data_IF_479360042844
#
_entry.id   IF_479360042844
#
_cell.length_a   1.000
_cell.length_b   1.000
_cell.length_c   1.000
_cell.angle_alpha   90.00
_cell.angle_beta   90.00
_cell.angle_gamma   90.00
#
_symmetry.space_group_name_H-M   'P 1'
#
loop_
_entity.id
_entity.type
_entity.pdbx_description
1 polymer ?
#
# COMPACT_ATOMS: atom_id res chain seq x y z
N UNK A 1 29.62 29.03 18.02
CA UNK A 1 29.08 28.19 18.90
C UNK A 1 27.81 28.40 19.38
N UNK A 2 27.16 29.81 19.66
CA UNK A 2 26.10 30.06 20.39
C UNK A 2 24.78 30.15 19.20
N UNK A 3 24.72 29.91 18.03
CA UNK A 3 23.66 30.17 17.53
C UNK A 3 22.31 29.14 17.60
N UNK A 4 22.79 27.64 17.99
CA UNK A 4 21.38 26.51 17.50
C UNK A 4 21.09 26.31 19.16
N UNK A 5 21.60 26.59 20.12
CA UNK A 5 21.36 27.27 21.10
C UNK A 5 20.33 28.70 21.98
N UNK A 6 20.62 28.82 21.08
CA UNK A 6 19.43 30.34 21.15
C UNK A 6 18.01 30.10 20.53
N UNK A 7 18.11 28.76 19.62
CA UNK A 7 17.06 28.54 19.17
C UNK A 7 15.83 28.16 20.06
N UNK A 8 16.53 27.49 21.19
CA UNK A 8 15.02 27.05 22.34
C UNK A 8 14.60 28.34 22.53
N UNK A 9 15.49 28.86 22.84
CA UNK A 9 14.99 30.57 23.38
C UNK A 9 14.27 31.59 22.54
N UNK A 10 14.03 31.45 21.03
CA UNK A 10 13.47 31.77 20.76
C UNK A 10 11.95 32.15 20.73
N UNK A 11 11.42 33.57 20.97
CA UNK A 11 10.38 33.57 21.08
C UNK A 11 10.02 35.23 20.28
N UNK A 12 8.66 35.52 20.06
CA UNK A 12 7.94 36.68 19.60
C UNK A 12 9.11 37.88 19.82
N UNK A 13 9.11 38.73 19.71
CA UNK A 13 9.42 40.15 20.39
C UNK A 13 8.71 41.36 20.42
N UNK A 14 8.65 41.79 21.14
CA UNK A 14 7.44 42.64 21.15
C UNK A 14 8.16 44.50 21.86
N UNK A 15 7.16 45.53 21.14
CA UNK A 15 7.60 46.81 21.76
C UNK A 15 7.18 46.64 23.21
N UNK A 16 7.36 47.79 24.17
CA UNK A 16 6.75 48.22 25.33
C UNK A 16 5.23 48.49 25.25
N UNK A 17 4.67 48.71 24.37
CA UNK A 17 3.51 48.83 24.00
C UNK A 17 2.46 47.54 23.53
N UNK A 18 2.99 46.35 23.67
CA UNK A 18 2.95 45.35 23.00
C UNK A 18 2.74 44.71 21.53
N UNK A 19 3.06 45.47 20.50
CA UNK A 19 3.22 45.52 19.31
C UNK A 19 4.37 44.48 19.28
N UNK A 20 4.09 43.93 18.19
CA UNK A 20 5.09 42.67 17.74
C UNK A 20 5.66 43.43 16.57
N UNK A 21 7.20 43.56 16.85
CA UNK A 21 8.28 43.59 16.57
C UNK A 21 8.86 42.52 15.53
N UNK A 22 8.99 41.36 16.05
CA UNK A 22 9.60 40.24 15.25
C UNK A 22 9.37 38.91 15.73
N UNK A 23 9.21 37.80 14.67
CA UNK A 23 8.94 36.58 14.75
C UNK A 23 9.62 35.46 14.06
N UNK A 24 10.70 34.71 14.09
CA UNK A 24 10.90 33.75 13.86
C UNK A 24 10.28 32.89 13.06
N UNK A 25 9.96 32.21 11.76
CA UNK A 25 9.28 31.68 10.80
C UNK A 25 7.99 31.67 10.94
N UNK A 26 7.30 33.14 11.44
CA UNK A 26 5.94 33.42 11.36
C UNK A 26 5.21 34.81 10.83
N UNK A 27 6.20 34.91 9.62
CA UNK A 27 6.16 36.23 8.65
C UNK A 27 4.39 36.58 8.61
N UNK A 28 3.95 37.56 8.58
CA UNK A 28 2.68 37.77 7.79
C UNK A 28 2.74 38.45 6.37
N UNK A 29 3.96 38.42 6.24
CA UNK A 29 3.52 38.80 4.78
C UNK A 29 3.30 37.79 3.64
N UNK A 30 3.02 38.40 3.16
CA UNK A 30 2.88 37.17 1.24
C UNK A 30 3.71 37.19 0.44
N UNK A 31 4.60 36.48 0.28
CA UNK A 31 5.29 36.26 -0.38
C UNK A 31 4.83 36.16 -2.11
N UNK A 32 5.59 36.58 -3.12
CA UNK A 32 5.39 36.89 -4.49
C UNK A 32 5.62 35.15 -4.97
N UNK A 33 4.22 34.34 -5.19
CA UNK A 33 4.14 33.06 -5.57
C UNK A 33 4.57 33.04 -7.13
N UNK A 34 4.80 34.05 -7.86
CA UNK A 34 4.67 33.83 -9.48
C UNK A 34 5.96 33.49 -9.84
N UNK A 35 6.04 32.21 -10.15
CA UNK A 35 6.88 31.09 -11.00
C UNK A 35 7.59 31.32 -12.22
N UNK A 36 8.80 32.51 -12.57
CA UNK A 36 9.20 33.15 -13.83
C UNK A 36 9.25 31.96 -14.96
N UNK A 37 8.60 32.46 -16.01
CA UNK A 37 9.15 31.29 -17.22
C UNK A 37 9.90 31.08 -17.61
N UNK A 38 10.81 29.85 -17.43
CA UNK A 38 12.36 29.26 -17.94
C UNK A 38 12.23 27.87 -18.86
N UNK A 39 12.20 28.30 -19.84
CA UNK A 39 12.80 26.74 -20.82
C UNK A 39 13.35 25.79 -20.53
N UNK A 40 14.65 25.94 -19.06
CA UNK A 40 15.18 25.17 -18.28
C UNK A 40 14.06 23.84 -17.67
N UNK A 41 13.08 24.25 -17.45
CA UNK A 41 11.83 23.38 -16.63
C UNK A 41 11.49 21.91 -17.20
N UNK A 42 11.66 21.94 -18.90
CA UNK A 42 10.82 20.96 -20.01
C UNK A 42 12.10 20.74 -20.33
N UNK A 43 13.66 20.64 -20.31
CA UNK A 43 14.33 19.93 -20.42
C UNK A 43 14.81 18.59 -19.67
N UNK A 44 15.02 17.50 -19.64
CA UNK A 44 15.67 16.70 -18.90
C UNK A 44 16.32 16.79 -17.46
N UNK A 45 15.76 16.20 -16.60
CA UNK A 45 17.07 16.91 -15.35
C UNK A 45 17.47 15.86 -14.32
N UNK A 46 16.66 14.55 -15.25
CA UNK A 46 17.18 12.64 -14.82
C UNK A 46 17.55 12.15 -16.23
N UNK A 47 19.10 11.51 -16.85
CA UNK A 47 18.83 10.48 -17.77
C UNK A 47 19.80 9.80 -17.15
N UNK A 48 19.88 8.54 -17.84
CA UNK A 48 20.85 7.40 -17.19
C UNK A 48 20.77 6.99 -18.93
N UNK A 49 22.12 6.26 -19.47
CA UNK A 49 22.10 5.35 -20.47
C UNK A 49 21.74 3.95 -20.16
N UNK A 50 21.54 3.52 -21.61
CA UNK A 50 20.93 1.74 -21.65
C UNK A 50 22.06 0.88 -20.80
N UNK A 51 23.18 0.87 -21.20
CA UNK A 51 24.29 0.26 -20.62
C UNK A 51 24.56 0.30 -19.05
N UNK A 52 24.26 1.96 -18.56
CA UNK A 52 24.37 1.74 -17.51
C UNK A 52 23.05 1.37 -16.41
N UNK A 53 21.92 1.31 -17.02
CA UNK A 53 21.07 0.72 -16.42
C UNK A 53 20.51 -0.94 -16.65
N UNK A 54 21.73 -1.23 -17.58
CA UNK A 54 21.46 -2.84 -17.90
C UNK A 54 22.44 -3.58 -16.51
N UNK A 55 23.61 -2.73 -16.44
CA UNK A 55 24.53 -2.88 -15.52
C UNK A 55 23.99 -2.66 -13.76
N UNK A 56 22.56 -1.44 -13.49
CA UNK A 56 22.64 -1.61 -12.55
C UNK A 56 21.62 -2.56 -12.30
N UNK A 57 20.51 -2.49 -13.16
CA UNK A 57 19.92 -4.11 -12.73
C UNK A 57 20.22 -5.17 -12.78
N UNK A 58 21.50 -5.80 -13.46
CA UNK A 58 22.15 -6.85 -12.87
C UNK A 58 22.85 -6.68 -11.07
N UNK A 59 23.21 -5.53 -11.04
CA UNK A 59 24.03 -5.78 -9.98
C UNK A 59 23.18 -5.09 -8.65
N UNK A 60 21.71 -4.32 -8.62
CA UNK A 60 21.39 -4.37 -8.14
C UNK A 60 20.31 -5.69 -7.86
N UNK A 61 19.82 -6.24 -8.93
CA UNK A 61 18.55 -7.20 -8.94
C UNK A 61 19.49 -8.52 -7.96
N UNK A 62 20.77 -8.80 -8.15
CA UNK A 62 21.31 -9.62 -7.61
C UNK A 62 21.48 -9.36 -5.97
N UNK A 63 21.44 -8.01 -5.48
CA UNK A 63 21.52 -8.04 -3.86
C UNK A 63 20.46 -7.50 -3.00
N UNK A 64 19.73 -7.42 -3.86
CA UNK A 64 17.57 -6.76 -3.27
C UNK A 64 17.57 -7.83 -2.45
N UNK A 65 17.41 -9.20 -2.72
CA UNK A 65 17.27 -10.35 -1.72
C UNK A 65 17.70 -10.52 -1.01
N UNK A 66 19.02 -9.97 -0.74
CA UNK A 66 20.10 -10.72 0.45
C UNK A 66 20.14 -9.53 1.46
N UNK A 67 19.43 -10.30 2.67
CA UNK A 67 19.33 -10.23 3.82
C UNK A 67 20.33 -9.57 4.63
N UNK A 68 21.53 -9.76 4.11
CA UNK A 68 22.75 -9.41 4.81
C UNK A 68 23.42 -8.02 4.06
N UNK A 69 22.79 -7.63 3.24
CA UNK A 69 23.42 -6.09 2.35
C UNK A 69 22.14 -5.19 2.35
N UNK A 70 23.08 -4.24 2.86
CA UNK A 70 21.95 -2.79 2.76
C UNK A 70 22.33 -1.78 2.24
N UNK A 71 21.10 -0.89 1.69
CA UNK A 71 21.66 0.25 1.07
C UNK A 71 21.79 1.38 1.34
N UNK A 72 22.95 2.03 1.68
CA UNK A 72 22.80 3.32 2.53
C UNK A 72 22.38 4.56 1.56
N UNK A 73 22.17 4.74 0.78
CA UNK A 73 21.48 5.84 -0.75
C UNK A 73 20.31 5.73 -1.27
N UNK A 74 19.42 5.11 -0.93
CA UNK A 74 18.66 4.80 -2.03
C UNK A 74 17.84 6.07 -2.34
N UNK A 75 17.72 7.19 -1.84
CA UNK A 75 16.90 8.52 -2.20
C UNK A 75 17.63 8.85 -4.22
N UNK A 76 19.23 8.39 -4.56
CA UNK A 76 19.63 9.14 -5.64
C UNK A 76 19.63 8.04 -6.62
N UNK A 77 19.23 6.61 -6.01
CA UNK A 77 19.07 5.30 -7.23
C UNK A 77 17.76 5.17 -7.59
N UNK A 78 17.49 4.83 -9.48
CA UNK A 78 16.43 4.60 -9.68
C UNK A 78 15.70 3.25 -9.51
N UNK A 79 15.27 2.96 -8.34
CA UNK A 79 14.76 1.78 -7.61
C UNK A 79 13.73 1.21 -8.74
N UNK A 80 12.88 2.45 -9.19
CA UNK A 80 11.54 1.84 -9.91
C UNK A 80 12.01 1.45 -11.49
N UNK A 81 12.74 1.31 -12.26
CA UNK A 81 13.56 1.14 -12.87
C UNK A 81 14.10 -0.53 -13.00
N UNK A 82 14.18 -0.79 -11.30
CA UNK A 82 14.72 -2.35 -11.65
C UNK A 82 13.52 -3.47 -12.12
N UNK A 83 12.79 -3.26 -12.07
CA UNK A 83 11.39 -4.00 -12.76
C UNK A 83 10.56 -3.43 -13.10
N UNK A 84 10.83 -4.68 -15.12
CA UNK A 84 9.61 -3.55 -15.96
C UNK A 84 8.14 -4.41 -15.33
N UNK A 85 7.23 -3.45 -14.81
CA UNK A 85 6.04 -3.62 -14.62
C UNK A 85 5.61 -4.19 -15.54
N UNK A 86 4.89 -5.56 -16.48
CA UNK A 86 4.03 -6.21 -17.14
C UNK A 86 2.63 -5.68 -17.18
N UNK A 87 2.37 -4.48 -17.95
CA UNK A 87 0.91 -3.76 -18.09
C UNK A 87 -0.30 -4.52 -17.74
N UNK A 88 -0.22 -5.63 -17.78
CA UNK A 88 -1.40 -6.30 -16.93
C UNK A 88 -1.28 -7.71 -17.03
N UNK A 89 -0.65 -8.40 -15.75
CA UNK A 89 -0.55 -9.54 -15.48
C UNK A 89 -1.70 -10.70 -16.17
N UNK A 90 -2.99 -9.99 -16.04
CA UNK A 90 -4.24 -10.92 -16.87
C UNK A 90 -5.21 -9.78 -18.21
N UNK A 91 -5.05 -10.20 -18.87
CA UNK A 91 -6.02 -9.62 -19.88
C UNK A 91 -6.92 -8.39 -19.12
N UNK A 92 -6.96 -7.39 -19.90
CA UNK A 92 -7.69 -6.31 -19.12
C UNK A 92 -9.36 -6.79 -19.77
N UNK A 93 -10.67 -7.30 -19.30
CA UNK A 93 -11.75 -7.88 -19.86
C UNK A 93 -12.62 -6.68 -20.02
N UNK A 94 -12.34 -5.90 -19.22
CA UNK A 94 -13.20 -4.17 -19.64
C UNK A 94 -12.78 -4.00 -20.67
N UNK A 95 -11.74 -3.79 -20.87
CA UNK A 95 -11.79 -3.04 -22.32
C UNK A 95 -12.24 -3.95 -23.75
N UNK A 96 -12.15 -4.66 -23.69
CA UNK A 96 -12.99 -5.96 -24.77
C UNK A 96 -14.45 -6.23 -24.10
N UNK A 97 -15.21 -5.94 -22.96
CA UNK A 97 -16.39 -6.27 -22.47
C UNK A 97 -17.25 -5.34 -21.41
N UNK A 98 -17.33 -4.74 -21.76
CA UNK A 98 -17.88 -3.27 -20.50
C UNK A 98 -18.90 -3.82 -19.97
N UNK A 99 -19.31 -3.59 -18.48
CA UNK A 99 -20.78 -4.35 -17.99
C UNK A 99 -21.87 -4.08 -19.08
N UNK A 100 -22.29 -2.39 -19.10
CA UNK A 100 -23.48 -2.43 -19.81
C UNK A 100 -23.61 -3.31 -21.06
N UNK A 101 -22.37 -3.82 -21.69
CA UNK A 101 -22.39 -4.64 -23.18
C UNK A 101 -22.81 -6.55 -22.28
N UNK A 102 -22.30 -6.75 -21.28
CA UNK A 102 -22.25 -8.10 -20.48
C UNK A 102 -23.73 -8.60 -19.82
N UNK A 103 -24.25 -7.32 -18.89
CA UNK A 103 -25.60 -7.48 -18.26
C UNK A 103 -26.58 -6.39 -18.58
N UNK A 104 -27.63 -6.42 -18.50
CA UNK A 104 -28.41 -5.91 -17.83
C UNK A 104 -29.53 -6.19 -19.76
N UNK A 105 -30.35 -4.65 -19.65
CA UNK A 105 -31.61 -4.44 -20.64
C UNK A 105 -30.43 -3.97 -21.98
N UNK A 106 -29.19 -3.82 -21.83
CA UNK A 106 -28.22 -3.47 -23.24
C UNK A 106 -27.48 -4.60 -23.68
N UNK A 107 -27.45 -5.55 -22.74
CA UNK A 107 -26.37 -6.50 -23.23
C UNK A 107 -26.05 -7.16 -23.95
N UNK A 108 -25.33 -7.18 -25.17
CA UNK A 108 -24.88 -7.65 -26.55
C UNK A 108 -24.43 -9.41 -26.32
N UNK A 109 -23.86 -9.97 -25.47
CA UNK A 109 -23.53 -10.58 -25.32
C UNK A 109 -24.44 -11.78 -25.27
N UNK A 110 -24.61 -12.85 -26.40
CA UNK A 110 -25.41 -14.22 -26.33
C UNK A 110 -24.55 -15.58 -25.95
N UNK A 111 -23.12 -15.67 -26.05
CA UNK A 111 -22.86 -17.08 -25.38
C UNK A 111 -21.62 -16.72 -24.15
N UNK A 112 -21.56 -17.55 -23.78
CA UNK A 112 -20.42 -17.95 -22.67
C UNK A 112 -19.20 -17.87 -23.30
N UNK A 113 -18.09 -17.23 -23.25
CA UNK A 113 -16.75 -18.18 -23.40
C UNK A 113 -16.37 -19.17 -22.15
N UNK A 114 -16.25 -20.06 -22.73
CA UNK A 114 -15.89 -21.52 -22.14
C UNK A 114 -14.51 -21.96 -22.19
N UNK A 115 -13.75 -22.04 -21.29
CA UNK A 115 -12.62 -22.61 -21.87
C UNK A 115 -12.19 -24.37 -22.66
N UNK A 116 -13.32 -24.98 -22.22
CA UNK A 116 -13.61 -26.44 -22.28
C UNK A 116 -14.25 -26.89 -23.65
N UNK A 117 -14.10 -27.87 -24.47
CA UNK A 117 -14.23 -28.06 -25.60
C UNK A 117 -15.15 -28.74 -26.18
N UNK A 118 -15.25 -29.92 -24.84
CA UNK A 118 -16.02 -31.16 -25.55
C UNK A 118 -17.28 -31.07 -23.90
N UNK A 119 -18.49 -31.86 -23.94
CA UNK A 119 -19.24 -32.04 -22.56
C UNK A 119 -18.82 -33.01 -21.46
N UNK A 120 -18.18 -33.76 -22.10
CA UNK A 120 -17.47 -34.50 -20.94
C UNK A 120 -16.67 -34.07 -20.44
N UNK A 121 -15.58 -33.47 -20.74
CA UNK A 121 -14.60 -32.33 -20.34
C UNK A 121 -15.33 -31.28 -18.92
N UNK A 122 -16.51 -31.02 -19.51
CA UNK A 122 -17.23 -29.74 -18.46
C UNK A 122 -17.87 -30.41 -17.73
N UNK A 123 -18.41 -32.10 -17.48
CA UNK A 123 -19.08 -32.62 -16.68
C UNK A 123 -17.79 -32.99 -15.75
N UNK A 124 -16.65 -33.71 -15.89
CA UNK A 124 -15.03 -33.73 -15.34
C UNK A 124 -15.09 -32.74 -14.39
N UNK A 125 -14.71 -31.26 -14.79
CA UNK A 125 -14.42 -30.42 -14.16
C UNK A 125 -15.61 -29.62 -13.00
N UNK A 126 -17.18 -29.87 -13.53
CA UNK A 126 -18.16 -29.62 -12.65
C UNK A 126 -17.69 -31.04 -11.66
N UNK A 127 -17.60 -32.06 -11.70
CA UNK A 127 -17.51 -32.31 -11.10
C UNK A 127 -16.43 -32.42 -10.22
N UNK A 128 -15.24 -32.42 -10.07
CA UNK A 128 -14.14 -31.78 -9.27
C UNK A 128 -13.87 -30.32 -8.83
N UNK A 129 -15.51 -29.76 -9.90
CA UNK A 129 -15.51 -28.41 -8.31
C UNK A 129 -16.75 -28.75 -7.42
N UNK A 130 -17.41 -29.55 -7.56
CA UNK A 130 -18.20 -30.09 -6.50
C UNK A 130 -17.93 -30.73 -5.88
N UNK A 131 -16.86 -31.54 -5.84
CA UNK A 131 -15.61 -32.26 -4.99
C UNK A 131 -14.96 -31.01 -4.20
N UNK A 132 -14.68 -29.72 -4.76
CA UNK A 132 -13.96 -29.15 -4.20
C UNK A 132 -14.28 -28.49 -3.01
N UNK A 133 -16.03 -28.07 -3.51
CA UNK A 133 -17.22 -27.38 -3.11
C UNK A 133 -17.09 -28.29 -1.68
N UNK A 134 -17.50 -29.85 -2.06
CA UNK A 134 -18.14 -30.47 -0.97
C UNK A 134 -17.09 -30.18 0.57
N UNK A 135 -15.44 -30.65 0.05
CA UNK A 135 -14.02 -30.76 0.59
C UNK A 135 -13.85 -29.15 1.04
N UNK A 136 -14.80 -27.93 0.66
CA UNK A 136 -14.45 -26.51 0.89
C UNK A 136 -15.23 -26.66 2.87
N UNK A 137 -16.48 -27.39 2.82
CA UNK A 137 -17.68 -27.52 3.64
C UNK A 137 -17.03 -28.31 4.53
N UNK A 138 -16.33 -29.26 4.58
CA UNK A 138 -15.60 -30.20 5.39
C UNK A 138 -14.42 -29.76 6.39
N UNK A 139 -13.22 -28.55 5.08
CA UNK A 139 -12.37 -28.33 6.01
C UNK A 139 -12.56 -26.58 6.26
N UNK A 140 -13.53 -26.54 7.64
CA UNK A 140 -13.43 -24.86 8.45
C UNK A 140 -12.45 -24.44 8.45
N UNK A 141 -11.19 -24.40 8.16
CA UNK A 141 -10.25 -24.01 8.28
C UNK A 141 -9.42 -22.96 7.99
N UNK A 142 -9.52 -22.39 6.57
CA UNK A 142 -8.44 -21.84 5.60
C UNK A 142 -9.24 -20.66 4.84
N UNK A 143 -10.76 -20.38 5.10
CA UNK A 143 -11.52 -19.33 4.32
C UNK A 143 -12.14 -18.76 5.53
N UNK A 144 -11.41 -17.33 5.32
CA UNK A 144 -11.89 -15.78 6.22
C UNK A 144 -13.41 -15.98 6.37
N UNK A 145 -14.15 -16.29 5.24
CA UNK A 145 -15.92 -16.20 5.87
C UNK A 145 -16.55 -17.53 6.60
N UNK A 146 -16.95 -17.17 7.80
CA UNK A 146 -17.38 -18.51 8.37
C UNK A 146 -18.47 -18.97 7.54
N UNK A 147 -18.62 -20.18 6.90
CA UNK A 147 -20.00 -20.79 6.38
C UNK A 147 -21.23 -20.46 6.96
N UNK A 148 -22.11 -19.74 5.64
CA UNK A 148 -23.04 -19.03 5.76
C UNK A 148 -24.37 -20.12 6.40
N UNK A 149 -24.08 -21.76 6.89
CA UNK A 149 -24.59 -22.07 7.72
C UNK A 149 -24.13 -22.46 8.92
N UNK A 150 -22.94 -22.61 9.01
CA UNK A 150 -22.38 -22.55 10.48
C UNK A 150 -22.64 -20.81 11.24
N UNK A 151 -22.73 -19.45 10.86
CA UNK A 151 -23.38 -18.42 11.04
C UNK A 151 -24.87 -19.02 11.13
N UNK A 152 -25.01 -19.78 10.69
CA UNK A 152 -26.94 -19.79 10.99
C UNK A 152 -26.88 -20.66 12.26
N UNK A 153 -26.16 -21.74 12.13
CA UNK A 153 -26.83 -22.50 12.99
C UNK A 153 -26.18 -21.92 14.99
N UNK A 154 -24.89 -21.11 14.81
CA UNK A 154 -24.53 -20.18 15.85
C UNK A 154 -25.83 -19.43 16.29
N UNK A 155 -26.66 -18.36 15.20
CA UNK A 155 -27.13 -17.73 15.33
C UNK A 155 -28.93 -18.12 16.22
N UNK A 156 -29.43 -19.30 15.30
CA UNK A 156 -30.01 -20.42 16.18
C UNK A 156 -30.03 -20.97 17.33
N UNK A 157 -28.90 -20.94 17.62
CA UNK A 157 -28.58 -21.81 19.16
C UNK A 157 -28.23 -20.48 20.53
N UNK A 158 -29.26 -19.41 20.18
CA UNK A 158 -29.29 -18.29 21.16
C UNK A 158 -28.43 -17.88 21.91
N UNK A 159 -27.08 -18.60 21.50
CA UNK A 159 -25.83 -17.85 22.27
C UNK A 159 -24.97 -16.92 21.86
N UNK A 160 -25.55 -15.59 21.95
CA UNK A 160 -25.30 -14.13 21.45
C UNK A 160 -23.57 -14.40 21.68
N UNK A 161 -23.33 -14.28 20.62
CA UNK A 161 -21.30 -14.09 20.43
C UNK A 161 -20.81 -13.37 21.82
N UNK A 162 -20.22 -14.08 21.92
CA UNK A 162 -19.34 -13.23 23.63
C UNK A 162 -19.08 -12.42 23.51
N UNK A 163 -19.23 -11.01 23.52
CA UNK A 163 -17.96 -9.58 23.32
C UNK A 163 -17.16 -10.26 23.84
N UNK A 164 -16.26 -10.16 22.92
CA UNK A 164 -14.69 -9.87 23.37
C UNK A 164 -14.38 -8.88 24.38
N UNK A 165 -13.29 -9.62 25.13
CA UNK A 165 -13.24 -8.75 26.31
C UNK A 165 -12.48 -7.21 25.99
N UNK A 166 -12.42 -6.57 26.39
CA UNK A 166 -11.72 -4.96 25.68
C UNK A 166 -10.24 -5.41 26.22
N UNK A 167 -9.54 -5.96 27.11
CA UNK A 167 -8.43 -6.73 27.30
C UNK A 167 -7.96 -7.00 25.85
N UNK A 168 -8.23 -7.79 25.35
CA UNK A 168 -7.77 -8.54 23.79
C UNK A 168 -7.52 -7.76 22.80
N UNK A 169 -8.12 -6.31 22.80
CA UNK A 169 -8.12 -5.36 22.10
C UNK A 169 -6.61 -4.05 22.61
N UNK A 170 -5.97 -4.24 23.55
CA UNK A 170 -4.79 -3.43 24.10
C UNK A 170 -3.51 -4.15 23.02
N UNK A 171 -2.85 -2.87 22.48
CA UNK A 171 -1.73 -3.11 22.06
C UNK A 171 -1.97 -2.15 20.46
N UNK A 172 -3.36 -2.77 20.05
CA UNK A 172 -3.79 -2.11 18.95
C UNK A 172 -4.14 -0.13 18.98
N UNK A 173 -4.11 0.33 19.69
CA UNK A 173 -5.04 1.87 19.78
C UNK A 173 -4.14 2.94 19.18
N UNK A 174 -4.73 3.39 18.31
CA UNK A 174 -4.11 4.33 17.93
C UNK A 174 -2.70 5.42 18.43
N UNK A 175 -3.00 5.54 19.27
CA UNK A 175 -1.78 6.39 20.66
C UNK A 175 -0.49 5.42 20.52
N UNK A 176 -0.86 3.94 21.00
CA UNK A 176 0.36 3.07 20.76
C UNK A 176 0.86 3.07 19.17
N UNK A 177 -0.07 3.05 18.06
CA UNK A 177 0.55 2.91 16.58
C UNK A 177 1.37 4.40 16.34
N UNK A 178 0.88 5.23 16.91
CA UNK A 178 1.25 6.71 16.42
C UNK A 178 2.46 7.06 17.28
N UNK A 179 2.29 6.20 18.38
CA UNK A 179 4.20 6.24 19.18
C UNK A 179 5.04 5.01 18.21
N UNK A 180 4.58 4.15 17.75
CA UNK A 180 5.28 3.92 16.86
C UNK A 180 5.81 4.19 16.04
N UNK A 181 4.88 4.69 14.99
CA UNK A 181 4.88 5.36 13.99
C UNK A 181 6.58 6.42 13.54
N UNK A 182 6.30 7.24 14.96
CA UNK A 182 6.98 8.19 15.66
C UNK A 182 8.52 8.23 15.83
N UNK A 183 9.17 6.41 16.50
CA UNK A 183 10.08 5.66 16.47
C UNK A 183 10.36 5.38 15.06
N UNK A 184 9.50 4.79 14.06
CA UNK A 184 10.23 4.71 12.64
C UNK A 184 10.69 5.47 12.21
N UNK A 185 10.12 6.99 12.07
CA UNK A 185 10.33 8.17 11.44
C UNK A 185 11.49 8.68 11.90
N UNK A 186 11.91 8.23 13.04
CA UNK A 186 13.13 9.29 13.78
C UNK A 186 14.02 8.00 13.82
N UNK A 187 14.33 7.05 13.69
CA UNK A 187 15.11 5.72 13.61
C UNK A 187 16.05 5.48 11.79
N UNK A 188 16.85 5.57 12.47
CA UNK A 188 17.81 5.09 11.29
C UNK A 188 17.99 3.68 10.87
N UNK A 189 18.05 2.70 12.20
CA UNK A 189 18.07 1.34 12.62
C UNK A 189 16.76 0.77 13.72
N UNK A 190 16.24 -0.03 12.90
CA UNK A 190 14.78 -0.60 13.67
C UNK A 190 15.89 -2.07 14.40
N UNK A 191 15.07 -2.68 15.44
CA UNK A 191 15.41 -3.94 16.10
C UNK A 191 14.26 -4.64 16.65
N UNK A 192 13.99 -5.85 15.86
CA UNK A 192 12.66 -6.63 16.38
C UNK A 192 13.16 -7.80 17.25
N UNK A 193 12.83 -7.15 18.56
CA UNK A 193 13.13 -8.30 19.65
C UNK A 193 11.88 -9.26 19.30
N UNK A 194 12.52 -10.43 19.03
CA UNK A 194 11.50 -11.70 19.62
C UNK A 194 11.70 -12.61 20.25
N UNK A 195 10.93 -13.36 21.48
CA UNK A 195 11.21 -14.25 21.96
C UNK A 195 11.64 -15.36 21.45
N UNK A 196 12.31 -16.04 22.45
CA UNK A 196 13.57 -17.17 22.28
C UNK A 196 12.53 -18.38 21.97
#
# INVERSE_FOLDING_TARGET
RSWSLKMYTSRATRDSKGRLVSQELQSSELPSTRIVPDRRWFGNTRTVGQAQLERFREEVGAKVDDPYTVLLKERKLPLGLLADKQKHKRVHLLDTEPFEGVFGKGATRKRPKLALGDYEALADAAGADGERFAGSGAHGGASVVPSLDAAKAAAQDGHGKHFRAKMFDKGQSGRIWGELYKVVDSSDVLIQVLDA
#
